data_IF_444943636590
#
_entry.id   IF_444943636590
#
_cell.length_a   1.000
_cell.length_b   1.000
_cell.length_c   1.000
_cell.angle_alpha   90.00
_cell.angle_beta   90.00
_cell.angle_gamma   90.00
#
_symmetry.space_group_name_H-M   'P 1'
#
loop_
_entity.id
_entity.type
_entity.pdbx_description
1 polymer ?
#
# COMPACT_ATOMS: atom_id res chain seq x y z
N UNK A 1 1.48 -11.73 3.96
CA UNK A 1 0.30 -11.83 4.40
C UNK A 1 0.33 -11.64 6.20
N UNK A 2 0.77 -12.46 6.51
CA UNK A 2 1.56 -12.96 8.00
C UNK A 2 1.70 -12.07 9.03
N UNK A 3 2.27 -10.58 8.52
CA UNK A 3 2.68 -9.72 9.14
C UNK A 3 0.96 -8.54 9.01
N UNK A 4 0.20 -8.94 8.58
CA UNK A 4 -1.07 -8.15 8.75
C UNK A 4 -2.00 -8.94 9.54
N UNK A 5 -2.12 -10.25 9.37
CA UNK A 5 -2.27 -11.03 10.18
C UNK A 5 -2.29 -10.52 12.21
N UNK A 6 -1.01 -10.47 12.32
CA UNK A 6 -0.28 -10.16 13.56
C UNK A 6 -1.03 -8.85 14.49
N UNK A 7 -1.63 -7.40 13.16
CA UNK A 7 -2.27 -6.56 13.78
C UNK A 7 -3.77 -7.28 14.10
N UNK A 8 -4.51 -8.06 14.11
CA UNK A 8 -5.14 -8.72 14.52
C UNK A 8 -5.55 -9.53 15.74
N UNK A 9 -4.51 -9.72 15.89
CA UNK A 9 -3.91 -10.95 17.24
C UNK A 9 -3.45 -10.25 18.73
N UNK A 10 -3.02 -9.26 18.64
CA UNK A 10 -2.80 -8.07 19.44
C UNK A 10 -3.80 -8.22 20.44
N UNK A 11 -3.54 -8.81 21.96
CA UNK A 11 -4.49 -8.91 22.88
C UNK A 11 -3.95 -7.27 23.34
N UNK A 12 -5.17 -6.74 23.93
CA UNK A 12 -5.33 -5.67 24.73
C UNK A 12 -5.53 -5.95 25.94
N UNK A 13 -5.02 -5.76 26.68
CA UNK A 13 -4.96 -6.18 28.42
C UNK A 13 -5.74 -5.36 28.95
N UNK A 14 -6.93 -6.00 29.24
CA UNK A 14 -7.48 -5.27 30.66
C UNK A 14 -6.41 -5.38 32.14
N UNK A 15 -5.80 -4.39 32.31
CA UNK A 15 -5.40 -4.14 33.44
C UNK A 15 -5.89 -2.78 34.40
N UNK A 16 -6.34 -2.40 34.94
CA UNK A 16 -6.91 -1.72 35.92
C UNK A 16 -6.50 -1.12 37.14
N UNK A 17 -4.29 -0.72 36.65
CA UNK A 17 -4.01 0.03 37.36
C UNK A 17 -3.57 1.50 36.30
N UNK A 18 -3.79 2.57 36.03
CA UNK A 18 -3.30 3.46 35.36
C UNK A 18 -3.83 3.75 34.07
N UNK A 19 -5.71 4.17 34.81
CA UNK A 19 -6.56 4.74 34.09
C UNK A 19 -6.69 5.87 33.04
N UNK A 20 -5.40 7.09 32.97
CA UNK A 20 -5.12 7.92 32.24
C UNK A 20 -3.75 7.40 31.33
N UNK A 21 -2.89 6.32 31.44
CA UNK A 21 -1.77 6.46 31.02
C UNK A 21 -2.84 5.31 29.88
N UNK A 22 -3.63 4.52 29.97
CA UNK A 22 -4.25 3.24 29.00
C UNK A 22 -4.70 4.26 27.76
N UNK A 23 -5.59 5.22 28.90
CA UNK A 23 -6.05 6.30 27.96
C UNK A 23 -5.09 7.05 26.46
N UNK A 24 -4.25 7.69 26.86
CA UNK A 24 -3.29 7.70 26.23
C UNK A 24 -2.56 7.16 25.20
N UNK A 25 -2.27 5.82 25.63
CA UNK A 25 -2.07 4.53 25.01
C UNK A 25 -3.00 4.11 23.35
N UNK A 26 -4.28 4.08 23.86
CA UNK A 26 -5.41 4.36 23.23
C UNK A 26 -5.78 5.14 22.12
N UNK A 27 -5.21 6.09 22.79
CA UNK A 27 -5.88 7.16 21.66
C UNK A 27 -4.38 7.31 20.50
N UNK A 28 -3.25 6.88 21.11
CA UNK A 28 -2.18 6.68 20.26
C UNK A 28 -2.33 5.05 18.76
N UNK A 29 -2.80 4.25 19.44
CA UNK A 29 -3.47 3.30 18.67
C UNK A 29 -4.28 3.78 17.69
N UNK A 30 -5.65 4.72 18.14
CA UNK A 30 -6.56 5.12 16.99
C UNK A 30 -5.71 6.26 16.60
N UNK A 31 -4.79 6.64 16.92
CA UNK A 31 -4.56 7.81 15.85
C UNK A 31 -3.36 7.27 14.73
N UNK A 32 -2.66 5.91 15.35
CA UNK A 32 -1.76 5.08 14.35
C UNK A 32 -2.46 4.58 13.54
N UNK A 33 -4.00 3.99 13.85
CA UNK A 33 -4.58 3.02 12.85
C UNK A 33 -5.59 3.84 12.25
N UNK A 34 -5.84 4.99 12.16
CA UNK A 34 -6.28 6.15 11.37
C UNK A 34 -5.29 6.55 9.91
N UNK A 35 -3.89 6.60 10.42
CA UNK A 35 -2.65 7.03 9.74
C UNK A 35 -2.83 6.12 8.63
N UNK A 36 -2.74 5.09 9.24
CA UNK A 36 -2.98 3.76 8.10
C UNK A 36 -4.14 3.75 6.93
N UNK A 37 -4.93 4.33 7.58
CA UNK A 37 -6.66 3.86 6.95
C UNK A 37 -6.56 5.31 5.91
N UNK A 38 -5.82 6.23 6.20
CA UNK A 38 -5.91 7.57 5.27
C UNK A 38 -4.76 7.03 4.53
N UNK A 39 -4.22 5.99 4.16
CA UNK A 39 -2.91 5.58 3.33
C UNK A 39 -3.41 4.66 2.23
N UNK A 40 -4.38 3.94 3.38
CA UNK A 40 -4.88 2.78 2.44
C UNK A 40 -6.17 3.72 1.44
N UNK A 41 -6.92 4.56 1.69
CA UNK A 41 -7.87 5.41 1.27
C UNK A 41 -7.01 6.34 -0.29
N UNK A 42 -6.26 6.84 0.01
CA UNK A 42 -5.35 7.49 -0.95
C UNK A 42 -4.58 6.54 -2.03
N UNK A 43 -4.35 5.47 -1.22
CA UNK A 43 -3.38 4.26 -2.56
C UNK A 43 -4.95 3.69 -3.12
N UNK A 44 -6.26 3.20 -2.59
CA UNK A 44 -7.23 3.00 -3.39
C UNK A 44 -7.75 3.69 -4.75
N UNK A 45 -7.59 5.12 -3.90
CA UNK A 45 -7.92 5.82 -5.07
C UNK A 45 -6.56 6.04 -6.34
N UNK A 46 -5.77 6.21 -6.49
CA UNK A 46 -4.23 6.13 -7.44
C UNK A 46 -4.43 5.19 -8.21
N UNK A 47 -4.72 3.52 -7.58
CA UNK A 47 -4.81 2.51 -8.18
C UNK A 47 -6.36 2.57 -8.79
N UNK A 48 -7.10 3.04 -8.64
CA UNK A 48 -8.33 2.65 -9.36
C UNK A 48 -8.36 3.95 -10.84
N UNK A 49 -7.18 5.58 -10.44
CA UNK A 49 -7.36 5.77 -11.96
C UNK A 49 -6.15 5.13 -12.51
N UNK A 50 -5.06 4.30 -12.17
CA UNK A 50 -4.33 3.58 -13.11
C UNK A 50 -4.47 2.26 -13.47
N UNK A 51 -6.14 2.02 -13.19
CA UNK A 51 -6.85 0.85 -13.75
C UNK A 51 -7.65 1.34 -15.00
N UNK A 52 -8.27 2.33 -14.20
CA UNK A 52 -8.83 3.31 -15.38
C UNK A 52 -8.17 3.51 -16.73
N UNK A 53 -7.69 4.09 -16.76
CA UNK A 53 -6.27 4.14 -17.76
C UNK A 53 -6.16 2.98 -18.46
N UNK A 54 -5.79 1.72 -17.80
CA UNK A 54 -5.18 0.53 -18.57
C UNK A 54 -6.42 -0.01 -19.51
N UNK A 55 -7.57 0.22 -18.37
CA UNK A 55 -8.72 -0.43 -19.32
C UNK A 55 -9.25 0.55 -20.66
N UNK A 56 -9.24 1.59 -20.68
CA UNK A 56 -9.30 2.72 -21.73
C UNK A 56 -7.96 2.10 -22.86
N UNK A 57 -6.49 1.77 -22.63
CA UNK A 57 -5.52 1.42 -23.68
C UNK A 57 -6.07 0.23 -24.20
N UNK A 58 -6.71 -1.04 -23.16
CA UNK A 58 -7.07 -1.89 -23.52
C UNK A 58 -7.97 -1.88 -24.79
N UNK A 59 -8.88 -0.87 -24.29
CA UNK A 59 -10.42 -0.55 -25.21
C UNK A 59 -9.45 0.03 -26.20
N UNK A 60 -9.15 0.77 -26.41
CA UNK A 60 -8.26 1.38 -28.00
C UNK A 60 -7.87 0.39 -28.52
N UNK A 61 -6.66 -0.58 -27.95
CA UNK A 61 -6.25 -1.59 -28.59
C UNK A 61 -7.37 -2.49 -29.40
N UNK A 62 -8.31 -3.11 -28.55
CA UNK A 62 -9.46 -3.86 -28.97
C UNK A 62 -10.18 -3.43 -30.07
N UNK A 63 -10.30 -1.87 -30.27
CA UNK A 63 -10.97 -1.21 -31.31
C UNK A 63 -9.96 -0.76 -32.80
N UNK A 64 -8.53 -1.57 -32.57
CA UNK A 64 -7.39 -1.31 -33.90
C UNK A 64 -7.59 0.00 -34.21
N UNK A 65 -7.58 0.85 -33.11
CA UNK A 65 -7.26 2.43 -33.33
C UNK A 65 -5.65 2.43 -33.01
N UNK A 66 -5.08 3.40 -33.47
CA UNK A 66 -3.38 4.37 -33.62
C UNK A 66 -3.43 4.45 -32.54
N UNK A 67 -4.00 5.96 -32.32
CA UNK A 67 -3.99 6.78 -31.30
C UNK A 67 -4.34 6.33 -30.09
N UNK A 68 -2.69 6.02 -29.23
CA UNK A 68 -2.74 5.67 -27.57
C UNK A 68 -2.31 6.53 -27.22
N UNK A 69 -1.59 7.60 -27.46
CA UNK A 69 -0.62 8.58 -26.83
C UNK A 69 -1.46 9.30 -25.89
N UNK A 70 -2.69 9.80 -26.37
CA UNK A 70 -3.48 10.64 -25.11
C UNK A 70 -3.36 10.13 -23.98
N UNK A 71 -3.75 8.83 -23.72
CA UNK A 71 -4.49 7.29 -22.54
C UNK A 71 -3.21 7.16 -21.75
N UNK A 72 -2.12 6.89 -22.85
CA UNK A 72 -0.50 6.23 -21.73
C UNK A 72 -0.38 7.60 -21.54
N UNK A 73 -0.32 8.84 -21.65
CA UNK A 73 -0.14 9.83 -21.27
C UNK A 73 -0.25 9.63 -19.63
N UNK A 74 -1.90 9.79 -19.84
CA UNK A 74 -2.55 9.82 -18.88
C UNK A 74 -1.98 8.56 -17.39
N UNK A 75 -2.18 7.26 -17.75
CA UNK A 75 -1.56 6.24 -17.00
C UNK A 75 -0.58 7.06 -16.44
N UNK A 76 0.51 7.36 -17.24
CA UNK A 76 1.76 7.60 -16.81
C UNK A 76 1.79 8.56 -15.53
N UNK A 77 1.21 10.03 -16.32
CA UNK A 77 0.58 10.81 -14.94
C UNK A 77 0.21 10.22 -13.49
N UNK A 78 -0.90 9.65 -13.40
CA UNK A 78 -1.82 8.69 -12.35
C UNK A 78 -0.90 8.14 -11.72
N UNK A 79 0.36 7.32 -12.70
CA UNK A 79 1.08 6.52 -11.68
C UNK A 79 2.36 7.00 -11.51
N UNK A 80 2.87 7.97 -12.13
CA UNK A 80 3.98 9.27 -11.28
C UNK A 80 3.23 10.30 -9.63
N UNK A 81 1.82 10.53 -10.05
CA UNK A 81 1.16 10.79 -8.93
C UNK A 81 0.93 9.93 -7.67
N UNK A 82 1.00 8.82 -7.74
CA UNK A 82 0.90 7.86 -6.24
C UNK A 82 2.09 8.18 -5.83
N UNK A 83 3.12 8.06 -5.87
CA UNK A 83 4.20 8.49 -5.19
C UNK A 83 4.34 9.76 -4.58
N UNK A 84 4.04 10.81 -5.09
CA UNK A 84 3.69 11.78 -4.77
C UNK A 84 2.52 12.25 -3.68
N UNK A 85 1.68 11.64 -3.81
CA UNK A 85 0.31 11.85 -3.09
C UNK A 85 0.73 10.96 -1.84
N UNK A 86 1.48 10.16 -1.94
CA UNK A 86 1.88 8.86 -0.68
C UNK A 86 3.16 9.93 0.34
N UNK A 87 4.25 10.33 -0.90
CA UNK A 87 5.02 11.08 0.30
C UNK A 87 4.70 12.67 0.47
N UNK A 88 3.49 12.98 0.24
CA UNK A 88 2.85 13.96 1.20
C UNK A 88 2.42 13.74 2.09
N UNK A 89 1.44 12.58 2.60
CA UNK A 89 0.95 11.79 3.57
C UNK A 89 2.29 11.51 4.44
N UNK A 90 3.07 10.49 3.84
CA UNK A 90 4.46 10.19 4.97
C UNK A 90 5.25 11.40 5.66
N UNK A 91 5.27 13.08 5.18
CA UNK A 91 5.46 13.93 5.04
C UNK A 91 4.47 14.39 6.39
N UNK A 92 2.87 14.17 6.31
CA UNK A 92 2.20 14.72 7.47
C UNK A 92 2.29 13.76 8.42
N UNK A 93 2.60 12.22 8.37
CA UNK A 93 2.92 11.39 9.49
C UNK A 93 4.38 11.70 10.41
N UNK A 94 5.17 11.39 9.74
CA UNK A 94 6.66 11.64 10.40
C UNK A 94 6.69 12.61 11.37
N UNK A 95 5.63 13.93 11.35
CA UNK A 95 5.45 14.41 12.89
C UNK A 95 5.20 14.37 13.83
N UNK A 96 4.75 13.17 13.78
CA UNK A 96 3.75 12.39 15.29
C UNK A 96 4.06 11.34 16.07
N UNK A 97 5.62 10.80 15.98
CA UNK A 97 5.97 9.27 16.20
C UNK A 97 6.64 9.70 17.45
N UNK A 98 6.98 10.91 18.29
CA UNK A 98 7.97 11.18 19.13
C UNK A 98 7.57 10.75 20.61
N UNK A 99 6.86 9.68 20.60
CA UNK A 99 6.42 9.27 22.41
C UNK A 99 6.83 7.99 22.79
N UNK A 100 7.51 8.12 23.95
CA UNK A 100 8.05 6.83 24.13
C UNK A 100 7.03 6.53 25.39
N UNK A 101 6.55 4.55 24.98
CA UNK A 101 5.58 4.26 26.02
C UNK A 101 5.87 3.05 26.38
N UNK A 102 5.76 1.98 27.36
CA UNK A 102 6.61 1.26 27.96
C UNK A 102 4.97 0.20 27.93
N UNK A 103 4.11 0.23 27.37
CA UNK A 103 3.31 -0.61 26.89
C UNK A 103 3.23 -1.69 25.21
N UNK A 104 3.46 -3.03 26.35
CA UNK A 104 4.06 -3.95 25.08
C UNK A 104 3.15 -4.21 23.84
N UNK A 105 1.72 -3.48 23.89
CA UNK A 105 0.68 -3.90 22.72
C UNK A 105 0.80 -2.49 21.87
N UNK A 106 1.16 -1.64 22.54
CA UNK A 106 1.26 -0.23 21.83
C UNK A 106 2.86 -0.30 21.20
N UNK A 107 4.37 -0.55 21.96
CA UNK A 107 5.00 -1.22 21.15
C UNK A 107 5.10 -1.97 19.57
N UNK A 108 4.15 -3.22 20.03
CA UNK A 108 4.09 -4.39 18.79
C UNK A 108 2.96 -3.46 17.58
N UNK A 109 2.08 -2.54 18.39
CA UNK A 109 1.38 -1.65 16.73
C UNK A 109 2.60 -0.59 16.81
N UNK A 110 2.78 0.50 17.01
CA UNK A 110 3.82 1.28 16.17
C UNK A 110 5.05 0.28 15.45
N UNK A 111 5.76 -0.79 16.10
CA UNK A 111 6.35 -1.66 14.83
C UNK A 111 5.79 -2.49 13.93
N UNK A 112 4.54 -2.52 14.30
CA UNK A 112 3.57 -3.12 12.76
C UNK A 112 3.18 -1.62 11.64
N UNK A 113 3.01 -0.49 12.64
CA UNK A 113 2.70 0.65 11.95
C UNK A 113 4.14 1.01 11.07
N UNK A 114 4.72 1.34 11.76
CA UNK A 114 6.27 1.49 10.88
C UNK A 114 6.49 0.45 10.17
N UNK A 115 6.67 -0.96 10.18
CA UNK A 115 6.61 -1.82 9.02
C UNK A 115 5.59 -1.95 7.84
N UNK A 116 3.94 -1.08 8.26
CA UNK A 116 3.52 -1.07 7.07
C UNK A 116 3.83 0.20 6.11
N UNK A 117 4.06 1.25 7.20
CA UNK A 117 4.48 2.75 5.96
C UNK A 117 5.67 2.23 5.57
N UNK A 118 6.76 1.88 5.54
CA UNK A 118 7.84 1.26 5.20
C UNK A 118 7.17 -0.05 3.80
N UNK A 119 6.17 -0.80 4.00
CA UNK A 119 5.89 -1.58 2.93
C UNK A 119 5.05 -0.66 1.92
N UNK A 120 4.31 0.28 2.27
CA UNK A 120 3.53 1.37 1.19
C UNK A 120 4.77 2.06 0.76
N UNK A 121 5.54 2.69 1.45
CA UNK A 121 7.03 3.51 0.60
C UNK A 121 7.58 2.75 -0.66
N UNK A 122 8.06 1.35 0.01
CA UNK A 122 8.82 0.04 -0.97
C UNK A 122 7.82 0.16 -2.34
N UNK A 123 6.31 -0.22 -2.00
CA UNK A 123 5.53 -1.31 -3.41
C UNK A 123 5.26 0.51 -4.25
N UNK A 124 5.22 1.82 -3.52
CA UNK A 124 4.73 2.87 -4.30
C UNK A 124 6.11 3.29 -5.28
N UNK A 125 7.49 2.81 -4.46
CA UNK A 125 8.51 3.24 -5.25
C UNK A 125 8.82 2.62 -6.07
N UNK A 126 8.68 1.07 -6.11
CA UNK A 126 8.68 0.24 -7.20
C UNK A 126 7.62 0.43 -8.34
N UNK A 127 6.16 0.94 -8.32
CA UNK A 127 5.28 1.14 -9.36
C UNK A 127 5.81 2.35 -9.94
N UNK A 128 5.97 3.19 -9.68
CA UNK A 128 6.59 4.45 -9.86
C UNK A 128 8.11 4.08 -10.86
N UNK A 129 8.97 3.26 -10.93
CA UNK A 129 9.83 3.01 -11.34
C UNK A 129 10.96 3.88 -11.11
N UNK A 130 10.77 4.44 -9.54
CA UNK A 130 12.05 5.17 -9.25
C UNK A 130 13.21 3.88 -8.81
N UNK A 131 14.61 4.27 -9.34
CA UNK A 131 15.44 3.21 -9.41
C UNK A 131 15.84 3.07 -7.94
N UNK A 132 15.51 3.30 -7.03
CA UNK A 132 15.57 2.62 -5.53
C UNK A 132 15.29 1.81 -4.97
N UNK A 133 14.59 0.96 -5.69
CA UNK A 133 14.09 -0.32 -5.56
C UNK A 133 14.88 -1.39 -5.08
N UNK A 134 15.71 -1.43 -4.70
CA UNK A 134 16.62 -2.40 -3.40
C UNK A 134 16.11 -3.37 -2.80
N UNK A 135 14.55 -3.41 -2.46
CA UNK A 135 14.16 -3.37 -1.33
C UNK A 135 12.57 -4.40 -1.66
N UNK A 136 12.52 -4.55 -2.90
CA UNK A 136 11.01 -5.19 -2.82
C UNK A 136 11.50 -6.69 -3.10
N UNK A 137 12.82 -6.85 -3.76
CA UNK A 137 13.22 -8.48 -3.44
C UNK A 137 13.22 -9.28 -1.75
N UNK A 138 12.97 -8.22 -0.74
CA UNK A 138 12.82 -8.43 0.30
C UNK A 138 11.49 -8.76 0.72
N UNK A 139 10.48 -8.04 0.23
CA UNK A 139 9.15 -7.98 0.05
C UNK A 139 8.35 -9.18 -0.35
N UNK A 140 9.40 -9.67 -1.51
CA UNK A 140 8.29 -10.90 -2.18
C UNK A 140 9.03 -12.01 -1.58
N UNK A 141 9.73 -11.95 -0.75
CA UNK A 141 10.51 -13.39 -0.52
C UNK A 141 10.01 -13.88 0.83
N UNK A 142 9.34 -12.37 1.64
CA UNK A 142 8.12 -12.81 2.52
C UNK A 142 7.00 -12.69 2.51
N UNK A 143 6.63 -12.59 1.33
CA UNK A 143 5.14 -13.02 1.10
C UNK A 143 5.20 -14.36 -0.03
N UNK A 144 6.26 -14.78 -0.69
CA UNK A 144 6.25 -16.09 -1.35
C UNK A 144 7.72 -16.61 -0.45
N UNK A 145 7.27 -17.64 0.78
CA UNK A 145 7.83 -18.51 1.15
C UNK A 145 8.21 -20.32 0.14
N UNK A 146 8.20 -19.77 -1.17
CA UNK A 146 9.27 -20.17 -1.88
C UNK A 146 9.99 -20.18 -2.53
N UNK A 147 11.35 -20.80 -2.03
CA UNK A 147 12.46 -20.35 -2.69
C UNK A 147 12.67 -20.04 -3.80
N UNK A 148 12.47 -18.72 -4.85
CA UNK A 148 13.22 -18.72 -6.00
C UNK A 148 14.17 -17.87 -6.16
N UNK A 149 15.64 -17.85 -6.85
CA UNK A 149 16.64 -16.99 -6.89
C UNK A 149 16.17 -15.72 -7.17
N UNK A 150 16.85 -14.75 -6.78
CA UNK A 150 16.32 -13.29 -7.29
C UNK A 150 17.54 -12.91 -8.40
N UNK A 151 17.21 -13.42 -9.16
CA UNK A 151 17.50 -12.30 -10.47
C UNK A 151 16.75 -11.38 -10.65
N UNK A 152 17.65 -9.79 -10.73
CA UNK A 152 16.86 -8.28 -10.96
C UNK A 152 15.59 -8.71 -11.17
N UNK A 153 14.17 -8.82 -10.52
CA UNK A 153 13.21 -8.66 -11.03
C UNK A 153 12.40 -7.73 -11.64
N UNK A 154 12.46 -7.99 -12.42
CA UNK A 154 12.38 -6.45 -13.95
C UNK A 154 10.92 -5.89 -13.52
N UNK A 155 10.82 -4.81 -13.24
CA UNK A 155 9.91 -3.88 -13.20
C UNK A 155 8.71 -4.04 -14.29
N UNK A 156 7.56 -4.88 -14.38
CA UNK A 156 6.64 -4.71 -15.28
C UNK A 156 6.01 -3.38 -15.52
N UNK A 157 5.66 -2.12 -14.44
CA UNK A 157 5.22 -1.03 -14.57
C UNK A 157 6.48 -0.57 -16.04
N UNK A 158 7.64 -0.28 -15.22
CA UNK A 158 8.74 0.21 -16.07
C UNK A 158 9.20 -0.30 -17.65
N UNK A 159 8.71 -1.60 -17.48
CA UNK A 159 9.12 -2.67 -19.04
C UNK A 159 7.72 -2.35 -19.82
N UNK A 160 6.61 -2.09 -19.09
CA UNK A 160 5.59 -1.30 -20.14
C UNK A 160 5.69 -0.31 -20.38
N UNK A 161 5.96 0.76 -19.60
CA UNK A 161 6.30 2.13 -20.15
C UNK A 161 7.39 2.51 -21.29
N UNK A 162 8.16 2.22 -21.27
CA UNK A 162 9.24 2.00 -22.35
C UNK A 162 8.32 1.32 -23.75
N UNK A 163 7.68 0.58 -23.19
CA UNK A 163 6.92 -0.51 -24.43
C UNK A 163 5.77 1.09 -24.77
N UNK A 164 5.43 1.00 -23.90
CA UNK A 164 3.97 2.68 -24.34
C UNK A 164 4.44 3.70 -25.06
N UNK A 165 6.20 4.14 -24.64
CA UNK A 165 6.94 5.40 -25.25
C UNK A 165 7.73 4.96 -26.56
N UNK A 166 7.59 3.70 -26.89
CA UNK A 166 8.48 3.48 -28.07
C UNK A 166 7.58 2.91 -29.24
N UNK A 167 6.14 3.08 -29.21
CA UNK A 167 5.25 2.55 -30.11
C UNK A 167 5.63 1.22 -30.81
N UNK A 168 6.01 0.23 -30.21
CA UNK A 168 6.70 -1.10 -30.33
C UNK A 168 5.07 -1.65 -30.31
N UNK A 169 5.17 -2.79 -29.90
CA UNK A 169 4.15 -3.82 -30.26
C UNK A 169 3.49 -4.08 -29.04
N UNK A 170 2.81 -2.84 -28.24
CA UNK A 170 2.25 -2.73 -27.01
C UNK A 170 1.30 -3.99 -27.14
N UNK A 171 1.58 -4.96 -26.48
CA UNK A 171 0.45 -6.58 -26.32
C UNK A 171 -0.64 -6.49 -25.28
N UNK A 172 -1.62 -6.59 -25.91
CA UNK A 172 -2.94 -6.68 -24.59
C UNK A 172 -2.54 -7.71 -23.22
N UNK A 173 -1.81 -8.79 -23.64
CA UNK A 173 -1.47 -9.64 -22.25
C UNK A 173 -0.49 -8.55 -21.67
N UNK A 174 0.25 -7.78 -21.76
CA UNK A 174 1.38 -6.59 -21.39
C UNK A 174 0.42 -5.94 -20.33
N UNK A 175 -0.85 -5.38 -20.74
CA UNK A 175 -2.07 -4.26 -20.43
C UNK A 175 -2.80 -5.25 -19.59
N UNK A 176 -2.82 -6.22 -19.53
CA UNK A 176 -3.96 -7.16 -18.78
C UNK A 176 -2.61 -7.76 -17.19
N UNK A 177 -1.82 -8.26 -17.82
CA UNK A 177 -0.48 -8.19 -16.36
C UNK A 177 -0.67 -7.49 -15.71
N UNK A 178 -0.65 -5.86 -15.50
CA UNK A 178 -0.53 -5.18 -15.06
C UNK A 178 -2.56 -4.65 -14.56
N UNK A 179 -3.17 -4.66 -15.34
CA UNK A 179 -4.47 -4.35 -14.50
C UNK A 179 -4.98 -5.81 -13.56
N UNK A 180 -4.09 -6.89 -13.68
CA UNK A 180 -4.58 -8.01 -12.72
C UNK A 180 -3.62 -7.66 -11.54
N UNK A 181 -2.42 -7.13 -11.74
CA UNK A 181 -1.25 -6.87 -10.54
C UNK A 181 -1.87 -5.34 -9.74
N UNK A 182 -2.92 -4.31 -10.48
CA UNK A 182 -3.31 -3.35 -9.83
C UNK A 182 -4.48 -4.52 -8.93
N UNK A 183 -5.20 -5.32 -9.40
CA UNK A 183 -6.65 -5.90 -8.65
C UNK A 183 -6.33 -6.31 -7.24
N UNK A 184 -4.82 -7.15 -7.32
CA UNK A 184 -4.37 -7.85 -6.92
C UNK A 184 -3.78 -6.93 -5.47
N UNK A 185 -3.90 -5.77 -5.80
CA UNK A 185 -3.12 -4.69 -4.55
C UNK A 185 -4.36 -3.66 -4.08
N UNK A 186 -5.42 -3.78 -4.86
CA UNK A 186 -6.76 -2.96 -4.32
C UNK A 186 -7.24 -4.26 -3.29
N UNK A 187 -7.30 -5.42 -3.53
CA UNK A 187 -7.95 -6.64 -2.88
C UNK A 187 -7.49 -6.76 -1.54
N UNK A 188 -5.84 -6.44 -1.27
CA UNK A 188 -5.25 -6.29 -0.74
C UNK A 188 -5.73 -5.46 0.49
N UNK A 189 -5.57 -3.83 -0.39
CA UNK A 189 -6.01 -2.62 0.21
C UNK A 189 -7.16 -2.58 1.09
N UNK A 190 -8.50 -3.44 0.14
CA UNK A 190 -9.74 -3.67 1.36
C UNK A 190 -9.33 -4.40 2.39
N UNK A 191 -9.02 -5.39 2.19
CA UNK A 191 -8.22 -6.96 3.16
C UNK A 191 -8.02 -5.88 4.86
N UNK A 192 -7.15 -5.11 4.27
CA UNK A 192 -6.20 -4.33 5.30
C UNK A 192 -7.23 -3.07 5.81
N UNK A 193 -7.83 -2.36 5.05
CA UNK A 193 -9.30 -1.05 5.64
C UNK A 193 -10.06 -2.58 6.40
N UNK A 194 -10.65 -3.33 6.03
CA UNK A 194 -11.46 -3.86 6.79
C UNK A 194 -10.99 -4.79 7.70
N UNK A 195 -9.68 -4.62 7.84
CA UNK A 195 -9.18 -5.45 9.72
C UNK A 195 -8.45 -4.29 10.12
N UNK A 196 -8.48 -3.53 9.77
CA UNK A 196 -7.91 -2.07 10.63
C UNK A 196 -9.29 -1.74 11.30
N UNK A 197 -10.30 -1.66 10.56
CA UNK A 197 -11.71 -0.96 10.79
C UNK A 197 -12.07 -1.90 12.23
N UNK A 198 -12.41 -2.93 12.08
CA UNK A 198 -12.15 -4.04 13.18
C UNK A 198 -11.41 -3.60 14.08
N UNK A 199 -10.05 -4.02 14.44
CA UNK A 199 -9.38 -3.51 15.60
C UNK A 199 -9.70 -2.45 16.12
N UNK A 200 -10.41 -0.98 15.31
CA UNK A 200 -10.70 0.34 16.23
C UNK A 200 -11.62 0.12 16.93
N UNK A 201 -12.70 -0.62 16.06
CA UNK A 201 -13.98 -1.29 16.64
C UNK A 201 -14.06 -1.82 18.25
N UNK A 202 -13.04 -2.91 18.20
CA UNK A 202 -12.03 -3.66 19.33
C UNK A 202 -11.76 -2.87 20.56
N UNK A 203 -10.79 -1.86 19.96
CA UNK A 203 -10.69 -0.57 21.12
C UNK A 203 -11.32 -0.50 21.32
N UNK A 204 -12.26 0.40 20.70
CA UNK A 204 -13.34 1.28 21.29
C UNK A 204 -14.22 0.45 22.04
N UNK A 205 -14.67 -0.71 21.78
CA UNK A 205 -15.69 -1.53 22.65
C UNK A 205 -14.82 -2.04 23.87
N UNK A 206 -13.31 -1.82 24.17
CA UNK A 206 -12.81 -1.70 25.76
C UNK A 206 -13.05 -0.73 26.03
N UNK A 207 -13.11 0.40 25.77
CA UNK A 207 -13.13 1.93 26.17
C UNK A 207 -14.76 2.58 26.94
N UNK A 208 -15.66 1.44 26.34
CA UNK A 208 -17.39 1.35 26.26
C UNK A 208 -17.84 0.58 27.43
N UNK A 209 -16.65 -0.30 28.18
CA UNK A 209 -16.96 -1.16 29.51
C UNK A 209 -16.35 -0.66 30.65
#
# INVERSE_FOLDING_TARGET
MSLLISLSALPVTQHALGQEQNMEAIEQLLDGSLRILELCNISKDALLHMKEGLMEIQSILRRKRSDLSGEVKKYLVSRRSLKKSFQKVLKNLKVKQNQECNDESLVAFVKAEAVTIALFDSLFSFMSGSKTCGKWSLVSKLINQKKVSCEAQENKFTTIDSEFQSEKSLKKEDVQILESCIQDLEDGLESLTKSLIKYRVSILNILGH
#
